data_IF_130092436447
#
_entry.id   IF_130092436447
#
_cell.length_a   1.000
_cell.length_b   1.000
_cell.length_c   1.000
_cell.angle_alpha   90.00
_cell.angle_beta   90.00
_cell.angle_gamma   90.00
#
_symmetry.space_group_name_H-M   'P 1'
#
loop_
_entity.id
_entity.type
_entity.pdbx_description
1 polymer ?
#
# COMPACT_ATOMS: atom_id res chain seq x y z
N UNK A 1 7.76 25.22 0.50
CA UNK A 1 9.44 24.42 0.71
C UNK A 1 10.44 24.59 -0.13
N UNK A 2 10.37 23.56 -1.56
CA UNK A 2 10.99 23.24 -2.50
C UNK A 2 11.68 24.61 -3.27
N UNK A 3 10.67 25.63 -3.37
CA UNK A 3 10.86 26.91 -3.85
C UNK A 3 11.70 27.66 -3.27
N UNK A 4 11.82 27.45 -2.07
CA UNK A 4 13.12 28.37 -1.33
C UNK A 4 14.08 27.42 -0.96
N UNK A 5 14.12 26.13 -1.74
CA UNK A 5 15.83 25.50 -1.45
C UNK A 5 16.12 26.25 -3.21
N UNK A 6 15.65 26.56 -3.94
CA UNK A 6 15.78 26.81 -5.09
C UNK A 6 16.07 27.88 -5.29
N UNK A 7 16.04 29.01 -4.08
CA UNK A 7 16.12 30.00 -4.25
C UNK A 7 17.51 30.38 -3.31
N UNK A 8 17.67 29.86 -2.43
CA UNK A 8 19.23 29.63 -1.79
C UNK A 8 19.94 28.99 -2.20
N UNK A 9 19.82 28.02 -3.26
CA UNK A 9 20.84 27.23 -4.03
C UNK A 9 21.25 28.00 -5.50
N UNK A 10 20.71 28.81 -5.86
CA UNK A 10 20.56 29.01 -7.21
C UNK A 10 20.73 30.51 -7.30
N UNK A 11 21.43 31.84 -6.50
CA UNK A 11 20.99 32.75 -6.56
C UNK A 11 20.95 33.43 -7.75
N UNK A 12 21.50 33.02 -9.27
CA UNK A 12 21.58 33.85 -10.08
C UNK A 12 20.23 33.24 -11.53
N UNK A 13 19.37 31.86 -10.61
CA UNK A 13 18.17 31.53 -11.47
C UNK A 13 16.63 32.36 -10.71
N UNK A 14 16.92 32.19 -9.27
CA UNK A 14 15.26 32.74 -8.53
C UNK A 14 14.54 33.37 -8.61
N UNK A 15 15.18 35.06 -9.18
CA UNK A 15 14.61 36.05 -8.99
C UNK A 15 13.58 36.06 -10.39
N UNK A 16 14.09 35.23 -11.21
CA UNK A 16 13.31 35.60 -12.77
C UNK A 16 12.92 34.04 -13.05
N UNK A 17 12.95 33.38 -12.09
CA UNK A 17 12.28 32.03 -12.62
C UNK A 17 11.50 31.01 -11.05
N UNK A 18 11.92 32.08 -10.31
CA UNK A 18 10.36 31.14 -9.26
C UNK A 18 9.37 31.07 -9.38
N UNK A 19 8.44 30.32 -9.82
CA UNK A 19 7.05 30.17 -9.08
C UNK A 19 6.48 29.80 -8.32
N UNK A 20 6.13 30.04 -7.37
CA UNK A 20 5.32 28.78 -6.43
C UNK A 20 4.00 28.55 -6.87
N UNK A 21 4.12 27.44 -7.19
CA UNK A 21 2.61 26.95 -7.39
C UNK A 21 2.00 25.95 -6.29
N UNK A 22 0.84 26.80 -6.00
CA UNK A 22 0.01 26.23 -5.05
C UNK A 22 -1.14 24.84 -5.21
N UNK A 23 -0.75 24.37 -4.58
CA UNK A 23 -1.31 22.83 -4.21
C UNK A 23 -3.49 23.25 -5.34
N UNK A 24 -3.54 22.32 -5.88
CA UNK A 24 -4.97 22.46 -6.02
C UNK A 24 -5.29 21.84 -4.95
N UNK A 25 -7.43 22.14 -4.55
CA UNK A 25 -8.20 21.70 -4.09
C UNK A 25 -7.78 19.73 -4.13
N UNK A 26 -8.42 19.23 -2.92
CA UNK A 26 -7.73 17.82 -2.78
C UNK A 26 -6.52 17.02 -3.23
N UNK A 27 -5.25 17.68 -3.41
CA UNK A 27 -3.97 17.63 -3.51
C UNK A 27 -3.30 16.91 -2.09
N UNK A 28 -2.90 15.89 -2.08
CA UNK A 28 -2.38 14.94 -0.71
C UNK A 28 -0.93 15.39 -0.99
N UNK A 29 0.12 15.70 -0.26
CA UNK A 29 1.28 16.24 -0.42
C UNK A 29 2.28 16.30 0.81
N UNK A 30 2.98 16.86 0.74
CA UNK A 30 4.06 17.01 1.66
C UNK A 30 3.56 17.44 3.32
N UNK A 31 2.78 18.54 3.47
CA UNK A 31 2.09 18.33 4.73
C UNK A 31 1.64 17.22 5.32
N UNK A 32 0.46 16.31 4.31
CA UNK A 32 -0.10 15.34 4.60
C UNK A 32 1.23 14.29 5.03
N UNK A 33 1.91 13.68 4.59
CA UNK A 33 2.99 13.01 4.79
C UNK A 33 3.75 13.23 5.39
N UNK A 34 4.09 14.67 5.97
CA UNK A 34 5.16 14.52 6.79
C UNK A 34 4.85 16.17 7.76
N UNK A 35 3.80 16.27 8.03
CA UNK A 35 2.69 17.45 9.17
C UNK A 35 2.76 16.79 10.51
N UNK A 36 1.60 17.73 10.75
CA UNK A 36 1.54 17.14 12.27
C UNK A 36 0.84 16.01 12.46
N UNK A 37 0.02 15.42 11.50
CA UNK A 37 -0.95 14.77 11.24
C UNK A 37 -0.57 13.47 10.33
N UNK A 38 0.94 13.60 10.31
CA UNK A 38 1.70 12.22 9.23
C UNK A 38 1.34 10.73 10.05
N UNK A 39 1.47 10.47 10.83
CA UNK A 39 0.91 9.52 11.43
C UNK A 39 -0.41 8.81 11.12
N UNK A 40 -1.33 9.57 10.52
CA UNK A 40 -2.12 8.59 9.82
C UNK A 40 -2.05 8.19 8.27
N UNK A 41 -0.85 8.65 7.75
CA UNK A 41 -0.11 8.28 6.05
C UNK A 41 0.94 7.47 6.35
N UNK A 42 1.97 7.92 7.63
CA UNK A 42 3.02 6.79 7.56
C UNK A 42 3.22 6.23 8.36
N UNK A 43 4.02 4.65 7.98
CA UNK A 43 3.45 3.78 9.03
C UNK A 43 5.32 3.56 9.00
N UNK A 44 6.17 3.77 10.24
CA UNK A 44 7.41 3.38 10.52
C UNK A 44 7.28 1.82 11.14
N UNK A 45 8.27 1.44 9.95
CA UNK A 45 8.61 -0.25 10.30
C UNK A 45 9.36 -0.21 11.55
N UNK A 46 8.92 -1.10 12.37
CA UNK A 46 9.71 -1.46 13.73
C UNK A 46 10.89 -1.80 12.97
N UNK A 47 12.50 -1.46 13.40
CA UNK A 47 14.08 -1.91 13.27
C UNK A 47 13.72 -3.63 14.06
N UNK A 48 12.72 -4.19 14.52
CA UNK A 48 12.95 -5.58 15.12
C UNK A 48 11.86 -6.44 14.22
N UNK A 49 11.24 -5.95 13.13
CA UNK A 49 10.92 -6.89 12.05
C UNK A 49 11.91 -7.28 10.93
N UNK A 50 12.84 -7.14 11.51
CA UNK A 50 14.13 -7.12 10.25
C UNK A 50 14.52 -6.52 9.15
N UNK A 51 14.86 -6.45 8.11
CA UNK A 51 15.11 -5.94 6.54
C UNK A 51 14.73 -6.68 5.56
N UNK A 52 13.44 -6.30 4.43
CA UNK A 52 12.84 -7.23 3.44
C UNK A 52 13.62 -7.45 2.72
N UNK A 53 14.94 -6.94 2.97
CA UNK A 53 16.54 -7.62 1.55
C UNK A 53 16.93 -8.90 2.74
N UNK A 54 16.89 -9.09 3.40
CA UNK A 54 17.55 -10.13 4.67
C UNK A 54 16.89 -11.31 3.90
N UNK A 55 17.81 -12.46 4.22
CA UNK A 55 17.46 -13.75 3.72
C UNK A 55 16.37 -14.54 4.81
N UNK A 56 15.96 -13.70 6.27
CA UNK A 56 15.27 -14.45 6.70
C UNK A 56 13.86 -14.34 6.96
N UNK A 57 13.21 -14.11 5.52
CA UNK A 57 11.71 -14.22 5.67
C UNK A 57 11.10 -12.99 5.17
N UNK A 58 10.20 -12.40 5.55
CA UNK A 58 9.26 -11.25 5.03
C UNK A 58 8.83 -10.43 6.10
N UNK A 59 8.92 -9.50 6.76
CA UNK A 59 8.55 -8.98 7.60
C UNK A 59 7.02 -8.79 7.72
N UNK A 60 6.27 -8.71 8.42
CA UNK A 60 4.74 -8.89 8.88
C UNK A 60 4.14 -7.63 8.39
N UNK A 61 5.06 -6.33 8.29
CA UNK A 61 4.79 -5.10 8.09
C UNK A 61 4.34 -5.02 6.84
N UNK A 62 4.83 -5.99 5.82
CA UNK A 62 4.97 -6.14 3.94
C UNK A 62 3.45 -6.80 3.76
N UNK A 63 3.33 -8.01 4.90
CA UNK A 63 1.72 -8.63 4.77
C UNK A 63 0.60 -7.44 4.76
N UNK A 64 0.90 -6.68 5.94
CA UNK A 64 0.12 -5.53 6.47
C UNK A 64 -0.08 -4.51 5.27
N UNK A 65 0.99 -4.00 4.64
CA UNK A 65 0.62 -3.40 3.46
C UNK A 65 0.37 -3.81 2.26
N UNK A 66 0.44 -5.07 1.84
CA UNK A 66 -0.42 -5.46 1.38
C UNK A 66 -1.97 -5.92 1.16
N UNK A 67 -2.12 -6.55 2.41
CA UNK A 67 -3.53 -6.49 2.99
C UNK A 67 -4.24 -4.89 2.52
N UNK A 68 -3.62 -3.72 2.89
CA UNK A 68 -4.03 -2.79 3.20
C UNK A 68 -4.30 -2.26 2.02
N UNK A 69 -3.19 -2.77 0.64
CA UNK A 69 -3.57 -2.55 -0.55
C UNK A 69 -5.12 -3.16 -1.31
N UNK A 70 -5.06 -4.57 -0.97
CA UNK A 70 -6.13 -4.93 -1.75
C UNK A 70 -7.40 -4.34 -1.09
N UNK A 71 -7.48 -4.59 0.14
CA UNK A 71 -9.00 -3.99 0.83
C UNK A 71 -8.75 -2.91 0.25
N UNK A 72 -8.22 -1.63 0.51
CA UNK A 72 -7.78 -0.18 -0.09
C UNK A 72 -8.89 -0.34 -1.61
N UNK A 73 -8.25 -1.00 -2.42
CA UNK A 73 -8.75 -1.70 -3.99
C UNK A 73 -10.60 -2.05 -3.45
N UNK A 74 -10.50 -2.74 -2.57
CA UNK A 74 -11.53 -3.17 -3.25
C UNK A 74 -13.00 -2.21 -2.54
N UNK A 75 -12.68 -1.38 -1.19
CA UNK A 75 -13.42 -0.66 -0.88
C UNK A 75 -14.14 0.66 -1.91
N UNK A 76 -12.47 0.89 -2.84
CA UNK A 76 -12.30 2.10 -3.63
C UNK A 76 -13.74 1.16 -5.14
N UNK A 77 -13.43 -0.26 -5.50
CA UNK A 77 -14.56 -0.64 -5.98
C UNK A 77 -15.29 -0.74 -5.38
N UNK A 78 -16.14 -1.08 -5.00
CA UNK A 78 -17.35 -0.71 -4.14
C UNK A 78 -17.88 0.31 -3.94
N UNK A 79 -17.75 1.61 -4.31
CA UNK A 79 -17.61 2.93 -4.22
C UNK A 79 -18.05 3.36 -5.76
N UNK A 80 -17.88 2.44 -6.78
CA UNK A 80 -17.49 2.59 -8.53
C UNK A 80 -16.70 3.00 -9.09
N UNK A 81 -15.34 3.15 -8.13
CA UNK A 81 -14.12 3.59 -9.24
C UNK A 81 -13.73 1.82 -9.38
N UNK A 82 -13.63 2.04 -10.89
CA UNK A 82 -13.04 0.70 -11.28
C UNK A 82 -11.89 0.65 -12.10
N UNK A 83 -10.99 1.76 -11.89
CA UNK A 83 -9.30 1.98 -12.36
C UNK A 83 -8.84 1.10 -11.56
N UNK A 84 -7.39 1.50 -12.86
CA UNK A 84 -6.03 0.41 -12.16
C UNK A 84 -5.68 0.99 -10.73
N UNK A 85 -5.43 0.39 -9.59
CA UNK A 85 -4.29 0.65 -8.74
C UNK A 85 -3.42 0.19 -8.86
N UNK A 86 -2.21 0.69 -8.60
CA UNK A 86 -0.96 0.10 -8.35
C UNK A 86 -0.24 0.52 -6.62
N UNK A 87 0.14 -0.19 -6.72
CA UNK A 87 1.52 -0.34 -5.06
C UNK A 87 2.58 -0.31 -5.51
N UNK A 88 3.34 0.71 -5.09
CA UNK A 88 5.00 0.81 -5.67
C UNK A 88 6.26 -0.07 -4.25
N UNK A 89 6.55 -0.62 -4.61
CA UNK A 89 7.83 -1.08 -3.36
C UNK A 89 8.98 -0.63 -3.71
N UNK A 90 9.43 -0.01 -3.57
CA UNK A 90 10.48 0.79 -3.45
C UNK A 90 11.77 0.27 -2.25
N UNK A 91 12.81 -0.37 -2.16
CA UNK A 91 13.70 -1.11 -1.33
C UNK A 91 14.83 -0.22 -0.81
N UNK A 92 15.51 -0.06 -2.15
CA UNK A 92 16.76 0.36 -2.37
C UNK A 92 16.70 1.35 -3.23
N UNK A 93 18.17 1.53 -3.79
CA UNK A 93 18.07 2.55 -4.98
C UNK A 93 19.16 1.08 -5.96
N UNK A 94 19.15 0.06 -5.24
CA UNK A 94 20.34 -0.84 -6.33
C UNK A 94 19.46 -1.96 -7.27
N UNK A 95 19.64 -2.19 -8.20
CA UNK A 95 18.51 -2.90 -8.95
C UNK A 95 18.92 -4.42 -8.68
N UNK A 96 19.52 -4.43 -7.63
CA UNK A 96 19.75 -6.12 -7.23
C UNK A 96 19.05 -6.22 -6.06
N UNK A 97 18.75 -5.38 -5.40
CA UNK A 97 17.69 -5.40 -4.16
C UNK A 97 15.99 -5.60 -4.50
N UNK A 98 15.84 -4.57 -5.60
CA UNK A 98 14.30 -5.00 -6.08
C UNK A 98 14.63 -5.81 -6.70
N UNK A 99 15.40 -7.05 -7.70
CA UNK A 99 15.12 -8.45 -7.64
C UNK A 99 14.77 -9.09 -6.55
N UNK A 100 15.30 -9.26 -5.21
CA UNK A 100 15.27 -10.05 -3.93
C UNK A 100 13.78 -9.66 -3.47
N UNK A 101 13.24 -8.53 -3.84
CA UNK A 101 12.12 -7.92 -3.25
C UNK A 101 10.77 -8.52 -3.81
N UNK A 102 11.03 -8.37 -5.19
CA UNK A 102 10.22 -8.68 -6.07
C UNK A 102 9.70 -10.36 -6.09
N UNK A 103 11.15 -11.64 -6.15
CA UNK A 103 10.80 -12.44 -5.79
C UNK A 103 9.98 -12.86 -4.80
N UNK A 104 10.40 -11.78 -3.37
CA UNK A 104 9.59 -12.42 -2.25
C UNK A 104 8.00 -12.01 -2.39
N UNK A 105 7.65 -10.40 -2.76
CA UNK A 105 6.51 -10.47 -3.04
C UNK A 105 5.33 -11.48 -4.26
N UNK A 106 6.13 -11.98 -4.99
CA UNK A 106 5.72 -12.53 -5.87
C UNK A 106 5.33 -13.68 -5.22
N UNK A 107 5.96 -14.83 -4.51
CA UNK A 107 5.70 -15.68 -3.45
C UNK A 107 4.59 -15.38 -2.85
N UNK A 108 3.96 -14.43 -2.25
CA UNK A 108 3.42 -13.87 -1.18
C UNK A 108 2.13 -14.35 -2.07
N UNK A 109 1.94 -13.40 -3.10
CA UNK A 109 1.08 -12.87 -4.09
C UNK A 109 0.45 -14.36 -4.84
N UNK A 110 1.50 -15.07 -5.07
CA UNK A 110 0.61 -16.54 -5.84
C UNK A 110 0.50 -17.57 -4.69
N UNK A 111 0.87 -17.52 -3.37
CA UNK A 111 0.30 -18.14 -2.19
C UNK A 111 -1.17 -17.59 -1.75
N UNK A 112 -1.23 -16.37 -1.78
CA UNK A 112 -2.55 -15.85 -1.72
C UNK A 112 -3.79 -15.61 -2.61
N UNK A 113 -3.43 -15.90 -3.98
CA UNK A 113 -4.11 -16.40 -5.15
C UNK A 113 -4.66 -17.58 -5.28
N UNK A 114 -3.24 -18.38 -4.55
CA UNK A 114 -3.88 -19.94 -4.49
C UNK A 114 -5.05 -20.12 -3.21
N UNK A 115 -5.05 -19.56 -2.43
CA UNK A 115 -5.88 -18.97 -1.33
C UNK A 115 -7.14 -18.39 -1.56
N UNK A 116 -7.00 -17.26 -2.68
CA UNK A 116 -8.36 -16.98 -3.22
C UNK A 116 -9.15 -17.65 -3.94
N UNK A 117 -8.49 -18.30 -4.90
CA UNK A 117 -9.22 -19.43 -6.41
C UNK A 117 -9.80 -20.41 -5.52
N UNK A 118 -8.92 -21.41 -4.32
CA UNK A 118 -9.88 -22.30 -3.25
C UNK A 118 -10.99 -21.74 -2.88
N UNK A 119 -11.03 -20.69 -1.99
CA UNK A 119 -11.92 -20.15 -1.13
C UNK A 119 -13.20 -19.78 -2.40
N UNK A 120 -12.99 -18.86 -3.04
CA UNK A 120 -13.75 -18.60 -4.40
C UNK A 120 -14.65 -19.83 -5.11
N UNK A 121 -13.85 -20.61 -5.28
CA UNK A 121 -14.25 -22.25 -5.92
C UNK A 121 -15.42 -22.71 -4.18
N UNK A 122 -15.71 -21.83 -3.12
CA UNK A 122 -16.37 -23.04 -2.27
C UNK A 122 -15.44 -23.77 -1.77
N UNK A 123 -14.57 -23.80 -1.21
CA UNK A 123 -14.00 -24.87 -0.87
C UNK A 123 -13.26 -24.36 0.89
N UNK A 124 -13.76 -24.77 2.05
CA UNK A 124 -13.32 -24.66 3.13
C UNK A 124 -11.67 -24.57 3.56
N UNK A 125 -10.59 -23.97 2.85
CA UNK A 125 -9.00 -24.25 3.64
C UNK A 125 -8.86 -23.53 4.96
N UNK A 126 -8.41 -24.41 5.50
CA UNK A 126 -7.84 -23.67 6.89
C UNK A 126 -6.56 -22.53 6.55
N UNK A 127 -5.63 -22.74 5.45
CA UNK A 127 -4.76 -21.75 5.02
C UNK A 127 -5.42 -20.66 4.70
N UNK A 128 -6.49 -20.67 4.15
CA UNK A 128 -7.37 -19.44 3.82
C UNK A 128 -7.44 -18.18 5.36
N UNK A 129 -7.32 -18.91 6.42
CA UNK A 129 -8.00 -18.60 7.59
C UNK A 129 -7.05 -16.88 8.05
N UNK A 130 -5.34 -17.95 7.85
CA UNK A 130 -4.72 -16.49 7.70
C UNK A 130 -4.80 -15.52 7.22
N UNK A 131 -5.18 -16.06 6.14
CA UNK A 131 -5.30 -14.53 4.89
C UNK A 131 -6.36 -13.60 5.35
N UNK A 132 -6.98 -14.40 5.31
CA UNK A 132 -8.68 -13.71 5.63
C UNK A 132 -8.41 -12.72 7.64
N UNK A 133 -7.53 -13.33 8.06
CA UNK A 133 -7.61 -12.42 9.03
C UNK A 133 -6.70 -11.20 8.92
N UNK A 134 -5.74 -11.38 7.96
CA UNK A 134 -4.77 -10.27 7.82
C UNK A 134 -5.49 -9.21 6.69
N UNK A 135 -6.74 -9.59 6.03
CA UNK A 135 -7.63 -8.91 4.99
C UNK A 135 -8.51 -8.40 6.61
N UNK A 136 -9.05 -8.86 7.40
CA UNK A 136 -9.72 -8.51 8.46
C UNK A 136 -8.98 -7.41 9.03
N UNK A 137 -7.79 -7.64 9.40
CA UNK A 137 -7.47 -6.34 10.29
C UNK A 137 -7.45 -5.50 9.59
N UNK A 138 -6.56 -5.13 8.32
CA UNK A 138 -6.49 -4.17 7.56
C UNK A 138 -7.86 -3.54 7.21
N UNK A 139 -8.85 -4.07 6.96
CA UNK A 139 -10.50 -3.86 6.73
C UNK A 139 -10.39 -2.63 8.36
N UNK A 140 -10.35 -3.43 9.20
CA UNK A 140 -10.43 -2.76 11.14
C UNK A 140 -9.90 -1.59 11.03
N UNK A 141 -8.78 -1.45 10.43
CA UNK A 141 -8.01 -0.29 10.17
C UNK A 141 -8.88 0.79 9.78
N UNK A 142 -8.85 0.68 8.36
CA UNK A 142 -10.06 1.56 7.66
C UNK A 142 -10.87 2.06 8.24
N UNK A 143 -12.25 1.29 8.93
CA UNK A 143 -13.06 1.33 9.55
C UNK A 143 -12.73 2.42 11.13
N UNK A 144 -11.65 2.07 11.30
CA UNK A 144 -10.68 2.84 12.86
C UNK A 144 -10.52 4.64 12.53
N UNK A 145 -9.65 4.25 11.04
CA UNK A 145 -9.38 5.72 10.74
C UNK A 145 -11.03 6.38 9.91
N UNK A 146 -12.01 5.89 10.34
CA UNK A 146 -13.20 6.50 9.68
C UNK A 146 -13.97 6.34 8.47
N UNK A 147 -12.68 5.67 7.71
CA UNK A 147 -13.27 5.23 6.05
C UNK A 147 -14.60 4.15 6.44
N UNK A 148 -15.75 5.09 5.69
CA UNK A 148 -17.33 4.62 5.22
C UNK A 148 -16.93 3.24 4.48
N UNK A 149 -17.35 2.16 4.90
CA UNK A 149 -17.24 0.91 4.04
C UNK A 149 -18.92 -0.18 4.33
N UNK A 150 -18.77 -0.82 2.84
CA UNK A 150 -20.02 -2.10 2.67
C UNK A 150 -19.11 -2.80 4.58
N UNK A 151 -20.01 -3.64 4.96
CA UNK A 151 -19.38 -5.04 5.72
C UNK A 151 -18.35 -5.39 4.93
N UNK A 152 -17.55 -6.24 5.94
CA UNK A 152 -16.51 -7.06 5.10
C UNK A 152 -16.62 -8.37 4.59
N UNK A 153 -18.19 -8.86 4.91
CA UNK A 153 -18.67 -10.00 4.34
C UNK A 153 -18.98 -10.09 2.80
N UNK A 154 -19.48 -8.41 2.74
CA UNK A 154 -19.13 -8.37 1.40
C UNK A 154 -18.31 -7.53 0.21
N UNK A 155 -17.27 -7.42 0.97
CA UNK A 155 -16.27 -6.73 0.21
C UNK A 155 -15.49 -7.92 0.27
N UNK A 156 -15.22 -8.76 1.10
CA UNK A 156 -14.23 -10.24 1.61
C UNK A 156 -14.19 -10.73 -0.55
N UNK A 157 -15.23 -11.10 -0.84
CA UNK A 157 -15.44 -11.64 -2.03
C UNK A 157 -14.99 -10.86 -3.12
N UNK A 158 -14.64 -9.46 -3.13
CA UNK A 158 -14.38 -8.52 -3.71
C UNK A 158 -12.68 -8.61 -4.15
N UNK A 159 -12.39 -8.21 -2.41
CA UNK A 159 -10.96 -8.13 -1.80
C UNK A 159 -9.84 -9.88 -2.40
N UNK A 160 -10.47 -10.92 -2.66
CA UNK A 160 -10.30 -12.20 -2.83
C UNK A 160 -10.11 -12.36 -5.00
N UNK A 161 -11.48 -11.37 -5.10
CA UNK A 161 -10.87 -11.30 -6.45
C UNK A 161 -10.06 -10.21 -7.08
N UNK A 162 -9.42 -9.12 -6.48
CA UNK A 162 -8.64 -8.29 -6.81
C UNK A 162 -7.16 -8.81 -6.69
N UNK A 163 -7.38 -9.80 -6.02
CA UNK A 163 -5.81 -10.84 -5.56
C UNK A 163 -5.24 -11.81 -6.44
N UNK A 164 -6.74 -12.55 -7.10
CA UNK A 164 -6.70 -13.32 -8.07
C UNK A 164 -5.89 -12.72 -9.29
N UNK A 165 -6.26 -11.69 -9.84
CA UNK A 165 -6.47 -10.76 -10.74
C UNK A 165 -5.12 -9.96 -10.66
N UNK A 166 -4.26 -9.18 -9.85
CA UNK A 166 -3.32 -9.00 -9.91
C UNK A 166 -2.04 -9.55 -10.76
N UNK A 167 -1.74 -8.47 -11.20
CA UNK A 167 -0.29 -9.05 -12.00
C UNK A 167 0.92 -8.06 -11.28
N UNK A 168 1.73 -8.82 -11.18
CA UNK A 168 3.09 -7.89 -10.46
C UNK A 168 3.18 -6.70 -11.54
#
# INVERSE_FOLDING_TARGET
PQANILIETFDTLSPDFGELVYPGEGYCGLQEFHGTDCDKHVYEIPASEGNLLDNVGVPASVYKAMAMFFVGNAIRYSRGDMGNHAMLVHPSQKKYDHHIVVNKLQTILDDWKSKAKTRLAGRNDISYLALRRQLKAAYDAFVGDGVICVPFADLEKTALNRIKECSP
#
